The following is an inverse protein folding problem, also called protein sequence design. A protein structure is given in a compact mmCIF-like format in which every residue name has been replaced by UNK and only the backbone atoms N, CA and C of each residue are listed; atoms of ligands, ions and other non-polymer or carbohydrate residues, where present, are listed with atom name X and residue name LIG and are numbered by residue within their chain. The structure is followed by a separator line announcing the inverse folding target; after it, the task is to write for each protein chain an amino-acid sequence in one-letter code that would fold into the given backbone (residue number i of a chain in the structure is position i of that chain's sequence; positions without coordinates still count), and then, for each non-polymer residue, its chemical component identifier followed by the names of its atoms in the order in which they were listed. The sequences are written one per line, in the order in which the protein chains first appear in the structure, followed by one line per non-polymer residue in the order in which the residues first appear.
data_IF_126981949943
#
_entry.id   IF_126981949943
#
_cell.length_a   1.000
_cell.length_b   1.000
_cell.length_c   1.000
_cell.angle_alpha   90.00
_cell.angle_beta   90.00
_cell.angle_gamma   90.00
#
_symmetry.space_group_name_H-M   'P 1'
#
loop_
_entity.id
_entity.type
_entity.pdbx_description
1 polymer ?
#
# COMPACT_ATOMS: atom_id res chain seq x y z
N UNK A 1 42.69 -4.48 -20.00
CA UNK A 1 41.27 -4.13 -19.05
C UNK A 1 40.68 -4.92 -19.04
N UNK A 2 40.00 -5.00 -17.87
CA UNK A 2 39.08 -6.18 -17.82
C UNK A 2 38.26 -5.73 -17.99
N UNK A 3 36.62 -5.79 -18.76
CA UNK A 3 35.48 -5.04 -18.08
C UNK A 3 34.89 -5.52 -17.14
N UNK A 4 34.26 -4.17 -16.35
CA UNK A 4 33.80 -4.68 -14.91
C UNK A 4 32.17 -5.44 -15.34
N UNK A 5 31.92 -6.78 -15.02
CA UNK A 5 30.67 -7.34 -15.13
C UNK A 5 29.65 -6.30 -15.07
N UNK A 6 29.25 -6.50 -15.94
CA UNK A 6 27.41 -6.24 -16.40
C UNK A 6 26.69 -6.68 -14.95
N UNK A 7 26.32 -6.07 -13.99
CA UNK A 7 26.10 -5.85 -12.91
C UNK A 7 23.85 -6.23 -13.81
N UNK A 8 23.92 -7.52 -13.91
CA UNK A 8 22.34 -7.77 -14.05
C UNK A 8 21.58 -7.45 -12.98
N UNK A 9 20.81 -6.69 -12.80
CA UNK A 9 19.74 -6.24 -11.38
C UNK A 9 19.00 -7.41 -11.23
N UNK A 10 19.04 -7.82 -10.57
CA UNK A 10 17.84 -8.85 -10.11
C UNK A 10 16.90 -8.34 -9.63
N UNK A 11 15.85 -8.39 -10.07
CA UNK A 11 14.51 -7.23 -9.28
C UNK A 11 13.60 -8.06 -8.25
N UNK A 12 13.80 -9.89 -8.42
CA UNK A 12 12.97 -10.54 -7.62
C UNK A 12 13.72 -11.62 -6.84
N UNK A 13 14.02 -12.65 -5.90
CA UNK A 13 14.28 -13.48 -5.59
C UNK A 13 13.17 -14.87 -5.15
N UNK A 14 13.14 -15.88 -5.47
CA UNK A 14 12.61 -16.79 -4.88
C UNK A 14 13.30 -17.81 -4.94
N UNK A 15 13.36 -18.60 -3.30
CA UNK A 15 13.08 -18.31 -2.45
C UNK A 15 13.01 -16.71 -2.03
N UNK A 16 12.50 -15.69 -1.28
CA UNK A 16 12.50 -14.15 -1.21
C UNK A 16 13.49 -14.13 -0.75
N UNK A 17 14.82 -15.27 -0.10
CA UNK A 17 16.34 -14.70 -0.05
C UNK A 17 17.01 -13.44 0.38
N UNK A 18 16.66 -12.81 0.17
CA UNK A 18 16.92 -10.93 0.12
C UNK A 18 15.43 -10.28 1.16
N UNK A 19 14.88 -11.03 2.10
CA UNK A 19 13.75 -10.48 2.51
C UNK A 19 14.50 -9.94 3.91
N UNK A 20 14.93 -10.92 4.44
CA UNK A 20 16.09 -10.69 5.59
C UNK A 20 16.64 -9.06 5.87
N UNK A 21 17.56 -8.40 4.64
CA UNK A 21 18.24 -7.66 4.49
C UNK A 21 17.30 -6.25 4.41
N UNK A 22 15.95 -6.56 3.60
CA UNK A 22 14.89 -5.78 3.25
C UNK A 22 14.71 -5.43 4.88
N UNK A 23 14.04 -6.39 5.51
CA UNK A 23 13.71 -6.40 7.53
C UNK A 23 14.42 -5.52 7.61
N UNK A 24 15.90 -5.49 7.88
CA UNK A 24 17.28 -5.10 8.33
C UNK A 24 17.34 -3.37 7.79
N UNK A 25 16.87 -3.36 6.80
CA UNK A 25 16.99 -1.62 6.46
C UNK A 25 15.65 -1.19 6.86
N UNK A 26 15.02 -1.54 6.97
CA UNK A 26 13.52 -0.82 8.01
C UNK A 26 13.48 -0.91 9.20
N UNK A 27 13.76 -1.77 10.43
CA UNK A 27 14.13 -1.74 11.34
C UNK A 27 14.92 -0.86 11.92
N UNK A 28 15.98 -0.92 11.06
CA UNK A 28 16.60 0.36 11.65
C UNK A 28 17.01 1.95 10.73
N UNK A 29 15.73 2.31 10.36
CA UNK A 29 15.43 3.07 9.59
C UNK A 29 15.94 3.66 8.67
N UNK A 30 16.73 2.94 7.97
CA UNK A 30 17.60 3.57 6.81
C UNK A 30 16.63 3.32 5.45
N UNK A 31 15.08 3.20 5.73
CA UNK A 31 14.78 2.90 4.08
C UNK A 31 14.91 4.06 3.28
N UNK A 32 15.17 5.49 4.03
CA UNK A 32 15.44 6.89 3.55
C UNK A 32 16.83 7.42 2.54
N UNK A 33 17.56 6.54 3.25
CA UNK A 33 19.13 6.06 2.25
C UNK A 33 18.89 5.34 1.04
N UNK A 34 17.85 4.69 0.79
CA UNK A 34 17.98 3.92 -0.77
C UNK A 34 16.63 4.28 -1.18
N UNK A 35 15.12 4.73 -0.62
CA UNK A 35 14.23 5.25 -1.19
C UNK A 35 14.15 6.43 -1.92
N UNK A 36 15.13 7.39 -0.88
CA UNK A 36 14.96 9.02 -0.96
C UNK A 36 14.09 9.54 0.31
N UNK A 37 14.45 10.80 0.59
CA UNK A 37 13.72 11.92 1.41
C UNK A 37 12.96 12.87 0.61
N UNK A 38 12.48 12.89 -0.34
CA UNK A 38 11.68 13.27 -1.00
C UNK A 38 10.40 13.71 -1.07
N UNK A 39 9.45 14.87 -0.23
CA UNK A 39 8.30 14.97 0.38
C UNK A 39 6.87 14.02 -0.42
N UNK A 40 6.87 13.66 -1.70
CA UNK A 40 6.30 12.81 -2.48
C UNK A 40 6.54 11.32 -1.85
N UNK A 41 7.56 10.89 -1.67
CA UNK A 41 8.00 9.72 -1.03
C UNK A 41 6.64 9.53 0.17
N UNK A 42 6.38 10.50 0.68
CA UNK A 42 5.49 10.00 2.40
C UNK A 42 3.58 10.29 2.06
N UNK A 43 3.67 9.13 1.90
CA UNK A 43 2.09 9.32 1.43
C UNK A 43 1.24 10.05 2.56
N UNK A 44 1.21 10.42 3.99
CA UNK A 44 0.82 10.97 4.64
C UNK A 44 0.69 12.93 4.08
N UNK A 45 2.08 12.94 4.46
CA UNK A 45 2.24 14.58 3.56
C UNK A 45 1.77 14.60 2.48
N UNK A 46 1.61 13.65 1.62
CA UNK A 46 1.07 14.48 0.17
C UNK A 46 -0.69 14.24 0.28
N UNK A 47 -1.41 13.76 0.92
CA UNK A 47 -2.44 14.03 1.68
C UNK A 47 -2.65 14.90 1.68
N UNK A 48 -1.67 15.78 2.78
CA UNK A 48 -1.71 17.13 3.65
C UNK A 48 -1.95 17.80 2.74
N UNK A 49 -0.93 17.96 2.00
CA UNK A 49 -0.44 18.87 1.04
C UNK A 49 -0.94 19.26 -0.20
N UNK A 50 -1.64 18.27 -0.69
CA UNK A 50 -2.77 18.57 -1.44
C UNK A 50 -4.07 19.03 -1.13
N UNK A 51 -4.64 18.55 0.20
CA UNK A 51 -5.69 18.82 1.04
C UNK A 51 -5.76 20.26 1.28
N UNK A 52 -4.86 20.84 1.68
CA UNK A 52 -4.16 22.13 1.70
C UNK A 52 -4.37 23.27 0.87
N UNK A 53 -3.34 22.53 -0.50
CA UNK A 53 -3.97 23.12 -1.85
C UNK A 53 -5.30 22.83 -2.72
N UNK A 54 -6.09 22.15 -1.70
CA UNK A 54 -7.69 22.30 -2.76
C UNK A 54 -7.29 21.26 -3.68
N UNK A 55 -6.28 20.05 -3.86
CA UNK A 55 -6.03 19.88 -5.54
C UNK A 55 -6.27 18.14 -4.85
N UNK A 56 -6.56 17.59 -3.73
CA UNK A 56 -6.44 15.96 -3.58
C UNK A 56 -7.38 15.47 -4.00
N UNK A 57 -6.94 14.55 -4.96
CA UNK A 57 -7.79 13.86 -5.55
C UNK A 57 -7.40 11.99 -5.49
N UNK A 58 -7.77 11.36 -5.11
CA UNK A 58 -7.24 9.89 -4.99
C UNK A 58 -8.14 8.69 -5.89
N UNK A 59 -7.58 8.11 -6.29
CA UNK A 59 -8.04 7.26 -7.29
C UNK A 59 -9.42 6.20 -6.01
N UNK A 60 -10.51 5.60 -6.56
CA UNK A 60 -11.39 4.34 -5.88
C UNK A 60 -10.02 3.87 -4.95
N UNK A 61 -9.88 3.96 -4.46
CA UNK A 61 -8.73 2.67 -3.30
C UNK A 61 -9.39 1.98 -2.39
N UNK A 62 -8.73 0.69 -2.08
CA UNK A 62 -9.44 -0.84 -1.51
C UNK A 62 -8.05 -0.74 -0.76
N UNK A 63 -7.98 -0.85 0.86
CA UNK A 63 -6.34 -1.28 1.69
C UNK A 63 -6.83 -2.40 2.40
N UNK A 64 -6.15 -3.52 2.49
CA UNK A 64 -6.42 -5.12 2.70
C UNK A 64 -5.16 -4.82 3.75
N UNK A 65 -5.06 -5.34 4.88
CA UNK A 65 -3.81 -5.12 5.79
C UNK A 65 -3.98 -6.39 7.23
N UNK A 66 -3.09 -7.31 7.21
CA UNK A 66 -2.65 -8.32 8.62
C UNK A 66 -2.47 -7.21 10.00
N UNK A 67 -3.54 -7.79 10.70
CA UNK A 67 -3.15 -6.67 12.31
C UNK A 67 -1.95 -6.78 12.95
N UNK A 68 -1.69 -7.81 12.75
CA UNK A 68 -0.35 -8.24 13.19
C UNK A 68 1.18 -8.57 12.26
N UNK A 69 0.83 -7.91 11.72
CA UNK A 69 1.75 -7.54 10.18
C UNK A 69 3.22 -7.31 11.01
N UNK A 70 4.26 -8.10 11.40
CA UNK A 70 5.51 -8.18 11.77
C UNK A 70 6.60 -7.12 11.39
N UNK A 71 6.12 -7.09 9.48
CA UNK A 71 7.05 -6.22 9.10
C UNK A 71 7.18 -4.86 8.76
N UNK A 72 5.25 -4.49 8.42
CA UNK A 72 5.00 -3.22 8.18
C UNK A 72 3.70 -3.19 9.25
N UNK A 73 3.77 -2.25 10.30
CA UNK A 73 2.71 -1.84 10.76
C UNK A 73 1.53 -1.46 10.55
N UNK A 74 0.53 -2.13 11.21
CA UNK A 74 -1.44 -1.89 10.51
C UNK A 74 -1.70 -0.79 10.40
N UNK A 75 -0.80 0.23 11.84
CA UNK A 75 -1.56 1.36 12.33
C UNK A 75 -1.01 2.51 10.79
N UNK A 76 -0.05 2.01 10.21
CA UNK A 76 0.52 3.26 8.85
C UNK A 76 -0.82 3.20 7.98
N UNK A 77 -1.56 2.11 7.54
CA UNK A 77 -2.67 1.78 6.68
C UNK A 77 -4.15 2.51 7.48
N UNK A 78 -4.25 2.73 9.03
CA UNK A 78 -5.16 2.80 9.61
C UNK A 78 -5.36 4.84 9.39
N UNK A 79 -3.70 5.31 9.85
CA UNK A 79 -3.93 6.62 9.68
C UNK A 79 -4.10 7.01 8.82
N UNK A 80 -3.45 6.54 7.36
CA UNK A 80 -3.62 7.13 6.07
C UNK A 80 -5.34 6.86 5.90
N UNK A 81 -5.72 6.09 6.14
CA UNK A 81 -7.43 5.55 5.91
C UNK A 81 -7.88 6.75 6.21
N UNK A 82 -7.83 7.35 7.74
CA UNK A 82 -8.42 8.21 8.85
C UNK A 82 -8.01 9.28 7.94
N UNK A 83 -6.83 9.77 7.57
CA UNK A 83 -6.61 11.02 7.48
C UNK A 83 -7.58 11.22 5.86
N UNK A 84 -7.38 10.58 4.96
CA UNK A 84 -8.22 10.73 3.30
C UNK A 84 -9.60 10.78 3.68
N UNK A 85 -9.96 10.38 4.94
CA UNK A 85 -11.39 10.42 5.31
C UNK A 85 -11.54 11.78 5.92
N UNK A 86 -10.97 11.95 6.78
CA UNK A 86 -10.93 14.07 7.02
C UNK A 86 -10.53 14.87 6.25
N UNK A 87 -9.78 14.69 5.05
CA UNK A 87 -9.44 15.48 4.28
C UNK A 87 -10.19 15.46 3.23
N UNK A 88 -10.60 14.15 2.39
CA UNK A 88 -11.24 14.01 1.16
C UNK A 88 -12.35 12.85 1.46
N UNK A 89 -13.47 13.38 2.56
CA UNK A 89 -14.82 12.56 2.82
C UNK A 89 -15.56 12.10 1.53
N UNK A 90 -15.51 12.74 0.60
CA UNK A 90 -16.28 12.14 -0.69
C UNK A 90 -15.19 10.99 -1.56
N UNK A 91 -14.15 10.64 -1.21
CA UNK A 91 -13.09 9.93 -1.43
C UNK A 91 -13.83 8.56 -1.53
N UNK A 92 -13.88 7.65 -2.62
CA UNK A 92 -13.85 6.31 -2.23
C UNK A 92 -12.66 5.07 -1.68
N UNK A 93 -12.81 5.20 -0.21
CA UNK A 93 -11.27 4.64 0.23
C UNK A 93 -12.37 3.75 1.13
N UNK A 94 -11.32 2.27 1.13
CA UNK A 94 -12.11 0.99 2.22
C UNK A 94 -10.57 0.47 2.85
N UNK A 95 -10.58 0.02 4.15
CA UNK A 95 -9.93 -0.02 4.69
C UNK A 95 -10.27 -1.98 5.38
N UNK A 96 -9.83 -2.49 4.82
CA UNK A 96 -10.01 -3.97 5.66
C UNK A 96 -8.96 -4.33 6.56
N UNK A 97 -8.82 -4.99 8.06
CA UNK A 97 -7.68 -4.78 8.92
C UNK A 97 -8.03 -6.48 9.23
N UNK A 98 -7.34 -7.77 8.63
CA UNK A 98 -7.89 -9.12 9.14
C UNK A 98 -6.78 -9.35 10.32
N UNK A 99 -7.01 -10.06 10.97
CA UNK A 99 -5.92 -11.15 11.97
C UNK A 99 -5.04 -11.88 11.13
N UNK A 100 -3.56 -11.44 11.15
CA UNK A 100 -2.51 -12.16 10.24
C UNK A 100 -2.04 -11.35 10.02
N UNK A 101 -0.69 -12.11 10.07
CA UNK A 101 1.20 -11.38 9.67
C UNK A 101 0.89 -11.00 8.31
N UNK A 102 2.32 -10.80 8.25
CA UNK A 102 2.30 -10.36 6.31
C UNK A 102 2.14 -11.12 5.65
N UNK A 103 1.55 -10.49 4.61
CA UNK A 103 1.21 -11.90 3.32
C UNK A 103 0.06 -12.49 4.21
N UNK A 104 -0.68 -12.01 5.38
CA UNK A 104 -1.67 -12.88 5.76
C UNK A 104 -2.44 -13.04 4.77
N UNK A 105 -2.98 -13.13 3.24
CA UNK A 105 -4.24 -13.28 2.42
C UNK A 105 -2.86 -14.08 1.06
N UNK A 106 -2.38 -14.85 1.83
CA UNK A 106 -1.50 -15.76 0.60
C UNK A 106 -2.26 -16.97 0.16
N UNK A 107 -3.62 -17.31 1.09
CA UNK A 107 -4.23 -18.57 0.61
C UNK A 107 -5.48 -17.89 0.20
N UNK A 108 -5.80 -16.88 -0.01
CA UNK A 108 -6.93 -15.95 0.12
C UNK A 108 -7.44 -15.78 -1.46
N UNK A 109 -8.85 -16.53 -1.96
CA UNK A 109 -9.18 -16.30 -3.42
C UNK A 109 -10.07 -14.96 -3.35
N UNK A 110 -10.39 -14.83 -4.81
CA UNK A 110 -11.19 -14.02 -5.08
C UNK A 110 -12.64 -14.25 -4.54
N UNK A 111 -13.43 -15.38 -4.41
CA UNK A 111 -14.55 -15.76 -3.82
C UNK A 111 -14.48 -15.65 -2.46
N UNK A 112 -13.16 -14.90 -1.87
CA UNK A 112 -13.48 -14.79 -0.30
C UNK A 112 -13.97 -13.24 0.06
N UNK A 113 -15.21 -13.68 0.89
CA UNK A 113 -15.54 -12.99 1.01
C UNK A 113 -15.81 -10.93 1.12
N UNK A 114 -14.34 -11.08 1.97
CA UNK A 114 -14.13 -9.73 2.42
C UNK A 114 -13.56 -8.94 1.33
N UNK A 115 -12.49 -9.71 0.68
CA UNK A 115 -11.88 -9.12 -0.64
C UNK A 115 -12.71 -9.38 -1.50
N UNK A 116 -13.59 -10.04 -2.00
CA UNK A 116 -14.88 -9.80 -2.95
C UNK A 116 -15.76 -8.86 -2.77
N UNK A 117 -16.21 -8.15 -1.38
CA UNK A 117 -16.71 -7.01 -1.20
C UNK A 117 -16.05 -5.90 -1.69
N UNK A 118 -14.42 -5.75 -0.94
CA UNK A 118 -13.65 -4.85 -1.61
C UNK A 118 -13.60 -4.32 -3.17
N UNK A 119 -13.01 -5.48 -3.95
CA UNK A 119 -12.88 -5.43 -5.17
C UNK A 119 -14.30 -5.54 -5.96
N UNK A 120 -15.70 -5.40 -5.20
CA UNK A 120 -16.77 -4.97 -6.12
C UNK A 120 -16.74 -3.90 -5.95
N UNK A 121 -16.60 -3.38 -4.90
CA UNK A 121 -16.91 -1.31 -4.76
C UNK A 121 -15.48 -1.19 -5.53
N UNK A 122 -14.93 -1.15 -5.45
CA UNK A 122 -13.54 -0.38 -6.49
C UNK A 122 -14.18 -0.84 -7.44
N UNK A 123 -14.13 -1.99 -8.34
CA UNK A 123 -14.06 -2.18 -9.34
C UNK A 123 -15.50 -1.59 -9.89
N UNK A 124 -16.27 -1.42 -9.39
CA UNK A 124 -17.72 -0.25 -9.85
C UNK A 124 -17.69 1.26 -9.80
N UNK A 125 -16.23 1.49 -8.49
CA UNK A 125 -16.03 3.14 -9.24
C UNK A 125 -15.23 2.96 -9.92
N UNK A 126 -14.39 2.04 -10.46
CA UNK A 126 -13.37 2.14 -11.66
C UNK A 126 -13.93 1.90 -13.19
N UNK A 127 -15.01 1.15 -12.88
CA UNK A 127 -15.53 0.70 -14.33
C UNK A 127 -16.81 1.77 -15.02
N UNK A 128 -17.01 2.71 -14.01
CA UNK A 128 -18.20 3.64 -14.16
C UNK A 128 -19.54 2.80 -14.56
N UNK A 129 -19.99 1.36 -13.21
CA UNK A 129 -20.95 0.88 -12.93
C UNK A 129 -21.82 1.71 -12.57
N UNK A 130 -22.59 2.56 -13.15
CA UNK A 130 -24.38 3.04 -12.49
C UNK A 130 -24.91 2.00 -12.73
N UNK A 131 -25.83 1.53 -11.28
CA UNK A 131 -26.67 0.54 -11.71
C UNK A 131 -27.56 0.75 -12.18
N UNK A 132 -27.93 0.82 -13.48
CA UNK A 132 -29.53 1.11 -14.46
C UNK A 132 -30.56 0.49 -13.75
N UNK A 133 -31.32 1.06 -12.84
CA UNK A 133 -32.66 0.51 -12.27
C UNK A 133 -33.27 0.07 -13.78
#
# INVERSE_FOLDING_TARGET
MRAAPSLTAVPAANPPDRLGLTFSVFQNGRLVEFLGSEDNLFPMNRVENLAAAGTLQLPPTFIFHGKQDSAVPFEGSQRFFDLVREKAPDAIIKLHGKDGDHGFDFATTLETDWLKDGLETISKAWLGYTMVH
#
